data_IF_706371714880
#
_entry.id   IF_706371714880
#
_cell.length_a   1.000
_cell.length_b   1.000
_cell.length_c   1.000
_cell.angle_alpha   90.00
_cell.angle_beta   90.00
_cell.angle_gamma   90.00
#
_symmetry.space_group_name_H-M   'P 1'
#
loop_
_entity.id
_entity.type
_entity.pdbx_description
1 polymer ?
#
# COMPACT_ATOMS: atom_id res chain seq x y z
N UNK A 1 -16.47 1.10 0.40
CA UNK A 1 -15.20 1.00 -0.30
C UNK A 1 -13.92 1.18 0.26
N UNK A 2 -12.88 0.04 0.26
CA UNK A 2 -11.74 -0.06 1.12
C UNK A 2 -10.54 -0.19 -0.05
N UNK A 3 -10.11 0.59 0.94
CA UNK A 3 -8.40 0.82 0.41
C UNK A 3 -7.50 0.51 0.47
N UNK A 4 -6.58 -0.54 -0.25
CA UNK A 4 -5.23 -1.13 0.78
C UNK A 4 -4.16 -0.33 0.25
N UNK A 5 -3.66 0.10 1.08
CA UNK A 5 -2.45 1.65 0.89
C UNK A 5 -1.37 0.85 1.06
N UNK A 6 -0.72 1.46 -0.74
CA UNK A 6 0.58 1.23 -0.67
C UNK A 6 1.73 1.66 0.22
N UNK A 7 2.72 0.53 0.40
CA UNK A 7 3.88 1.29 1.50
C UNK A 7 3.99 2.79 0.70
N UNK A 8 4.08 3.46 -0.35
CA UNK A 8 4.50 4.73 -0.70
C UNK A 8 3.48 5.91 -0.30
N UNK A 9 2.35 5.28 0.55
CA UNK A 9 1.51 5.91 0.75
C UNK A 9 1.61 6.01 2.40
N UNK A 10 1.73 4.96 3.10
CA UNK A 10 2.28 4.63 4.14
C UNK A 10 3.07 5.32 4.86
N UNK A 11 3.98 5.52 4.23
CA UNK A 11 5.23 6.33 4.83
C UNK A 11 5.31 7.64 4.81
N UNK A 12 4.72 8.46 4.08
CA UNK A 12 4.03 9.59 4.02
C UNK A 12 3.44 10.34 5.16
N UNK A 13 2.35 9.11 5.27
CA UNK A 13 1.72 9.05 6.51
C UNK A 13 2.28 9.43 7.68
N UNK A 14 3.15 8.39 7.85
CA UNK A 14 4.02 8.71 9.21
C UNK A 14 5.42 9.24 9.26
N UNK A 15 5.71 9.71 8.53
CA UNK A 15 6.84 10.73 8.26
C UNK A 15 6.20 12.13 7.34
N UNK A 16 6.04 13.13 8.34
CA UNK A 16 5.58 14.43 8.27
C UNK A 16 6.67 15.28 7.91
N UNK A 17 8.04 14.78 7.44
CA UNK A 17 9.22 15.64 7.14
C UNK A 17 9.09 14.74 5.55
N UNK A 18 8.56 14.15 4.42
CA UNK A 18 8.08 13.22 3.54
C UNK A 18 7.70 14.29 2.69
N UNK A 19 8.38 14.14 1.34
CA UNK A 19 7.94 15.50 0.36
C UNK A 19 6.45 15.56 0.33
N UNK A 20 5.88 14.03 -0.13
CA UNK A 20 4.73 13.35 -0.29
C UNK A 20 3.29 13.78 0.96
N UNK A 21 3.96 13.94 2.32
CA UNK A 21 3.30 14.15 3.52
C UNK A 21 2.06 14.92 2.96
N UNK A 22 2.06 16.06 2.47
CA UNK A 22 0.65 16.56 2.52
C UNK A 22 0.09 15.91 2.00
N UNK A 23 -0.31 15.63 0.27
CA UNK A 23 -0.54 15.06 -0.57
C UNK A 23 -1.26 13.34 0.10
N UNK A 24 -0.15 13.04 0.95
CA UNK A 24 -0.93 11.75 1.84
C UNK A 24 -2.36 11.71 2.97
N UNK A 25 -1.60 12.84 3.64
CA UNK A 25 -2.45 13.06 4.77
C UNK A 25 -3.82 13.73 4.08
N UNK A 26 -3.40 14.68 3.23
CA UNK A 26 -4.77 14.81 2.63
C UNK A 26 -5.44 14.21 1.99
N UNK A 27 -5.48 13.18 1.38
CA UNK A 27 -6.31 12.20 0.83
C UNK A 27 -6.68 11.22 1.67
N UNK A 28 -6.19 11.33 2.48
CA UNK A 28 -6.39 10.00 3.53
C UNK A 28 -7.36 10.54 4.82
N UNK A 29 -7.21 11.81 4.90
CA UNK A 29 -8.31 12.34 5.83
C UNK A 29 -9.46 13.00 5.27
N UNK A 30 -9.56 13.54 3.87
CA UNK A 30 -11.05 13.25 3.31
C UNK A 30 -11.14 12.03 3.02
N UNK A 31 -10.84 11.22 2.56
CA UNK A 31 -11.15 9.99 1.95
C UNK A 31 -10.66 8.55 2.71
N UNK A 32 -9.45 8.33 2.40
CA UNK A 32 -9.00 7.05 2.60
C UNK A 32 -9.01 6.64 4.60
N UNK A 33 -8.98 7.44 5.34
CA UNK A 33 -8.98 6.90 6.44
C UNK A 33 -10.27 6.17 6.69
N UNK A 34 -11.18 6.54 6.53
CA UNK A 34 -12.49 5.78 6.37
C UNK A 34 -13.08 4.63 6.29
N UNK A 35 -12.17 4.03 5.46
CA UNK A 35 -11.98 2.86 5.08
C UNK A 35 -10.95 2.07 4.59
N UNK A 36 -9.80 1.25 4.94
CA UNK A 36 -9.00 1.59 4.66
C UNK A 36 -7.41 -0.13 5.67
N UNK A 37 -7.38 -0.55 4.59
CA UNK A 37 -5.96 -1.66 5.10
C UNK A 37 -4.62 -2.09 4.68
N UNK A 38 -4.49 -2.56 5.57
CA UNK A 38 -2.73 -3.19 5.71
C UNK A 38 -2.98 -4.81 5.02
N UNK A 39 -1.69 -5.19 4.63
CA UNK A 39 -1.62 -6.74 4.88
C UNK A 39 0.19 -6.82 4.93
N UNK A 40 0.15 -7.84 5.52
CA UNK A 40 1.20 -8.44 5.87
C UNK A 40 2.86 -7.78 5.18
N UNK A 41 2.51 -7.82 3.50
CA UNK A 41 3.37 -7.38 2.77
C UNK A 41 3.59 -5.74 2.77
N UNK A 42 2.72 -5.00 3.34
CA UNK A 42 2.61 -3.44 3.25
C UNK A 42 3.39 -3.64 4.72
N UNK A 43 2.82 -4.16 5.57
CA UNK A 43 2.84 -3.60 7.05
C UNK A 43 4.93 -4.19 7.19
N UNK A 44 4.99 -4.80 6.38
CA UNK A 44 6.77 -5.86 6.38
C UNK A 44 7.77 -4.48 5.58
N UNK A 45 7.01 -3.95 4.48
CA UNK A 45 7.30 -3.03 4.13
C UNK A 45 7.70 -1.40 4.54
N UNK A 46 6.61 -1.05 4.98
CA UNK A 46 6.95 0.00 5.49
C UNK A 46 8.08 -0.02 7.16
N UNK A 47 7.95 -1.40 8.45
CA UNK A 47 8.58 -1.36 9.09
C UNK A 47 10.18 -1.21 8.60
N UNK A 48 10.10 -1.97 7.30
CA UNK A 48 11.75 -2.49 7.32
C UNK A 48 12.16 -1.28 6.16
N UNK A 49 11.51 -0.29 5.93
CA UNK A 49 12.10 0.93 4.96
C UNK A 49 12.25 2.06 6.12
N UNK A 50 11.63 2.28 7.10
CA UNK A 50 11.56 3.56 7.74
C UNK A 50 12.47 3.08 9.30
N UNK A 51 12.55 1.99 9.70
CA UNK A 51 13.56 1.54 10.57
C UNK A 51 15.18 1.13 10.11
N UNK A 52 15.09 1.59 9.01
CA UNK A 52 16.15 1.50 7.94
C UNK A 52 17.09 2.66 8.73
N UNK A 53 18.35 2.63 9.33
CA UNK A 53 18.77 3.75 9.19
C UNK A 53 19.28 4.58 8.44
N UNK A 54 19.39 3.87 7.37
CA UNK A 54 19.67 4.98 5.68
C UNK A 54 18.58 5.44 5.11
N UNK A 55 17.25 5.50 6.00
CA UNK A 55 16.00 6.42 5.73
C UNK A 55 16.37 7.54 5.71
N UNK A 56 16.26 8.69 5.19
CA UNK A 56 16.52 9.92 5.27
C UNK A 56 16.12 10.35 6.77
N UNK A 57 14.39 10.54 7.17
CA UNK A 57 14.12 10.78 7.90
C UNK A 57 13.58 9.93 9.66
N UNK A 58 14.94 9.04 9.53
CA UNK A 58 14.82 7.81 10.69
C UNK A 58 14.16 8.14 11.91
N UNK A 59 13.44 7.61 12.33
CA UNK A 59 13.05 8.09 13.57
C UNK A 59 12.72 7.18 14.34
N UNK A 60 13.36 6.13 14.25
CA UNK A 60 13.52 4.87 15.07
C UNK A 60 13.64 3.25 14.82
N UNK A 61 13.61 2.20 16.00
CA UNK A 61 13.74 1.02 15.72
C UNK A 61 12.39 0.58 15.38
N UNK A 62 12.35 -0.91 14.93
CA UNK A 62 10.73 -1.85 14.48
C UNK A 62 10.07 -0.87 15.12
N UNK A 63 10.11 -1.67 16.72
CA UNK A 63 9.08 -1.33 17.49
C UNK A 63 9.13 0.09 17.83
N UNK A 64 9.43 1.34 17.08
CA UNK A 64 9.26 2.41 17.51
C UNK A 64 8.15 2.92 16.24
N UNK A 65 8.54 2.48 15.21
CA UNK A 65 7.59 2.68 13.99
C UNK A 65 5.96 1.89 14.14
N UNK A 66 6.39 0.61 14.18
CA UNK A 66 4.92 -0.01 14.96
C UNK A 66 4.12 0.75 15.40
N UNK A 67 4.86 1.34 16.98
CA UNK A 67 4.14 2.24 17.93
C UNK A 67 3.35 3.37 16.77
N UNK A 68 3.54 3.95 15.70
CA UNK A 68 3.43 4.49 15.04
C UNK A 68 1.75 4.03 14.28
N UNK A 69 2.27 3.09 13.94
CA UNK A 69 1.40 2.66 13.27
C UNK A 69 0.08 2.06 13.54
N UNK A 70 0.55 1.56 14.85
CA UNK A 70 -0.53 1.20 15.84
C UNK A 70 -1.49 2.15 16.34
N UNK A 71 -1.06 3.21 16.61
CA UNK A 71 -1.52 4.56 16.31
C UNK A 71 -2.76 5.11 15.72
N UNK A 72 -2.36 4.80 13.88
CA UNK A 72 -2.85 5.25 13.06
C UNK A 72 -3.85 3.97 13.01
N UNK A 73 -3.84 3.07 13.40
CA UNK A 73 -4.76 1.96 13.04
C UNK A 73 -6.11 2.35 13.78
N UNK A 74 -5.69 2.86 15.53
CA UNK A 74 -6.30 2.24 16.51
C UNK A 74 -7.04 3.57 16.34
N UNK A 75 -7.14 5.01 16.01
CA UNK A 75 -7.78 5.77 15.42
C UNK A 75 -8.94 6.39 14.14
N UNK A 76 -8.56 5.18 13.52
CA UNK A 76 -9.02 5.25 11.77
C UNK A 76 -9.85 4.06 11.57
N UNK A 77 -10.58 3.52 10.89
CA UNK A 77 -10.98 2.38 10.37
C UNK A 77 -10.29 1.52 9.65
N UNK A 78 -9.49 0.66 10.19
CA UNK A 78 -8.22 -0.02 10.04
C UNK A 78 -9.08 -1.22 9.82
N UNK A 79 -8.59 -2.55 8.44
CA UNK A 79 -9.21 -3.60 8.37
C UNK A 79 -7.32 -4.19 7.94
N UNK A 80 -7.51 -5.01 8.51
CA UNK A 80 -6.00 -5.90 7.97
C UNK A 80 -6.72 -7.50 7.27
N UNK A 81 -5.97 -7.48 6.01
CA UNK A 81 -6.10 -8.13 4.62
C UNK A 81 -5.07 -9.42 4.63
N UNK A 82 -5.07 -10.48 5.17
CA UNK A 82 -4.38 -11.89 4.61
C UNK A 82 -3.76 -11.63 3.05
N UNK A 83 -2.88 -12.60 3.09
CA UNK A 83 -1.91 -12.67 1.86
C UNK A 83 -2.72 -14.15 1.40
N UNK A 84 -3.48 -14.10 0.69
CA UNK A 84 -4.85 -14.86 0.11
C UNK A 84 -4.67 -15.38 -0.73
N UNK A 85 -4.23 -14.74 -1.72
CA UNK A 85 -3.90 -15.08 -3.40
C UNK A 85 -2.22 -15.51 -3.78
N UNK A 86 -2.41 -15.94 -4.52
CA UNK A 86 -1.31 -16.60 -5.41
C UNK A 86 -1.06 -16.13 -6.68
N UNK A 87 0.08 -15.03 -7.00
CA UNK A 87 0.54 -14.77 -8.03
C UNK A 87 0.69 -15.57 -9.51
N UNK A 88 0.40 -17.09 -9.28
CA UNK A 88 0.67 -18.31 -10.02
C UNK A 88 -1.04 -18.55 -10.18
N UNK A 89 -2.53 -17.82 -9.87
CA UNK A 89 -2.97 -18.45 -10.12
C UNK A 89 -3.88 -17.80 -11.25
N UNK A 90 -3.76 -17.89 -12.58
CA UNK A 90 -4.19 -17.01 -13.77
C UNK A 90 -5.73 -16.80 -14.21
N UNK A 91 -6.63 -16.90 -12.39
CA UNK A 91 -7.90 -16.38 -12.39
C UNK A 91 -7.53 -15.29 -11.92
N UNK A 92 -6.66 -14.49 -11.37
CA UNK A 92 -6.68 -13.51 -10.79
C UNK A 92 -5.25 -12.69 -11.53
N UNK A 93 -3.89 -13.24 -11.77
CA UNK A 93 -3.26 -12.53 -12.79
C UNK A 93 -2.83 -12.79 -14.08
N UNK A 94 -2.49 -12.22 -15.18
CA UNK A 94 -1.64 -12.36 -16.18
C UNK A 94 0.08 -12.08 -16.33
N UNK A 95 0.42 -13.22 -15.61
CA UNK A 95 1.47 -13.26 -15.40
C UNK A 95 2.77 -12.80 -16.58
N UNK A 96 2.43 -13.15 -17.68
CA UNK A 96 2.89 -12.55 -18.50
C UNK A 96 3.46 -10.79 -19.11
N UNK A 97 2.46 -10.37 -18.49
CA UNK A 97 2.15 -8.89 -18.17
C UNK A 97 3.34 -8.09 -16.97
N UNK A 98 3.94 -9.37 -16.24
CA UNK A 98 4.85 -8.79 -15.51
C UNK A 98 6.15 -9.17 -15.75
N UNK A 99 6.62 -8.07 -16.62
CA UNK A 99 8.01 -8.21 -17.21
C UNK A 99 9.23 -7.72 -16.82
N UNK A 100 9.19 -6.98 -15.23
CA UNK A 100 10.45 -6.71 -14.14
C UNK A 100 10.02 -7.26 -13.19
N UNK A 101 11.19 -8.08 -12.85
CA UNK A 101 10.99 -7.99 -10.48
C UNK A 101 10.77 -7.26 -10.56
N UNK A 102 10.79 -5.98 -10.51
CA UNK A 102 10.67 -4.89 -9.63
C UNK A 102 8.97 -4.63 -9.91
N UNK A 103 8.34 -4.66 -10.51
CA UNK A 103 7.09 -4.78 -10.57
C UNK A 103 6.42 -5.96 -9.53
N UNK A 104 6.83 -7.13 -9.38
CA UNK A 104 6.02 -7.98 -8.72
C UNK A 104 4.94 -7.72 -7.14
N UNK A 105 5.36 -6.48 -6.41
CA UNK A 105 4.51 -6.57 -5.63
C UNK A 105 4.23 -5.67 -5.80
N UNK A 106 4.06 -4.93 -6.52
CA UNK A 106 2.77 -3.69 -6.67
C UNK A 106 1.71 -4.26 -7.71
N UNK A 107 2.18 -5.58 -8.00
CA UNK A 107 1.37 -6.12 -9.42
C UNK A 107 0.35 -6.87 -8.26
N UNK A 108 0.99 -7.36 -7.35
CA UNK A 108 0.56 -8.51 -6.37
C UNK A 108 -0.53 -7.84 -5.05
N UNK A 109 -0.01 -6.41 -4.74
CA UNK A 109 -1.24 -5.70 -3.91
C UNK A 109 -2.56 -5.09 -4.56
N UNK A 110 -2.15 -4.80 -5.78
CA UNK A 110 -3.36 -4.55 -7.34
C UNK A 110 -4.19 -5.74 -7.38
N UNK A 111 -3.87 -7.06 -7.65
CA UNK A 111 -4.34 -8.56 -7.54
C UNK A 111 -5.49 -8.80 -5.85
N UNK A 112 -4.66 -8.94 -4.66
CA UNK A 112 -4.81 -8.59 -3.48
C UNK A 112 -6.58 -7.61 -3.64
N UNK A 113 -5.92 -6.29 -3.81
CA UNK A 113 -7.28 -5.38 -3.70
C UNK A 113 -8.41 -5.42 -4.15
N UNK A 114 -7.88 -6.37 -5.63
CA UNK A 114 -9.35 -6.70 -6.65
C UNK A 114 -10.23 -7.81 -6.14
N UNK A 115 -9.28 -8.77 -5.39
CA UNK A 115 -9.69 -9.96 -4.66
C UNK A 115 -10.77 -9.73 -3.86
N UNK A 116 -10.49 -8.41 -3.18
CA UNK A 116 -11.38 -8.10 -1.95
C UNK A 116 -12.13 -7.11 -2.19
N UNK A 117 -12.62 -6.77 -3.64
CA UNK A 117 -13.36 -6.04 -3.76
C UNK A 117 -12.83 -4.64 -3.69
N UNK A 118 -11.91 -3.69 -2.84
CA UNK A 118 -11.63 -2.52 -2.84
C UNK A 118 -10.80 -2.30 -3.72
N UNK A 119 -9.74 -1.10 -3.55
CA UNK A 119 -9.09 -0.61 -4.68
C UNK A 119 -7.14 -0.45 -4.01
N UNK A 120 -6.91 -0.34 -4.47
CA UNK A 120 -5.11 -0.06 -4.48
C UNK A 120 -4.65 1.46 -4.01
N UNK A 121 -4.44 2.06 -2.89
CA UNK A 121 -3.96 3.53 -3.60
C UNK A 121 -2.99 3.39 -3.25
N UNK A 122 -2.00 4.37 -4.45
CA UNK A 122 -1.02 4.29 -4.43
C UNK A 122 -0.52 5.91 -5.24
N UNK A 123 0.73 6.28 -4.96
CA UNK A 123 1.39 7.04 -6.10
C UNK A 123 2.03 6.97 -7.21
N UNK A 124 1.92 5.83 -7.23
CA UNK A 124 2.70 5.01 -8.54
C UNK A 124 1.95 5.01 -9.60
N UNK A 125 2.18 5.62 -10.88
CA UNK A 125 1.16 5.97 -11.93
C UNK A 125 1.61 4.61 -13.11
N UNK A 126 2.83 4.16 -12.92
CA UNK A 126 3.56 3.14 -13.65
C UNK A 126 3.35 1.51 -13.48
N UNK A 127 2.29 0.97 -12.45
CA UNK A 127 1.66 -0.33 -12.10
C UNK A 127 0.64 -0.51 -13.37
N UNK A 128 1.62 -1.68 -14.14
CA UNK A 128 0.59 -2.18 -15.11
C UNK A 128 -0.72 -3.03 -14.67
N UNK A 129 -1.82 -2.39 -14.87
CA UNK A 129 -2.90 -2.77 -14.21
C UNK A 129 -3.77 -3.94 -15.10
N UNK A 130 -2.92 -4.38 -16.56
CA UNK A 130 -3.45 -5.36 -17.39
C UNK A 130 -2.78 -6.92 -16.70
N UNK A 131 -1.60 -6.55 -16.08
CA UNK A 131 -1.09 -7.75 -15.07
C UNK A 131 -2.14 -8.20 -14.07
N UNK A 132 -3.77 -7.57 -13.73
CA UNK A 132 -4.49 -8.14 -13.05
C UNK A 132 -5.85 -7.95 -13.76
N UNK A 133 -6.63 -9.34 -13.71
CA UNK A 133 -7.64 -9.49 -14.24
C UNK A 133 -8.76 -8.21 -13.72
N UNK A 134 -9.62 -7.36 -14.22
CA UNK A 134 -10.26 -6.16 -13.51
C UNK A 134 -9.08 -5.28 -12.84
N UNK A 135 -7.99 -5.12 -12.83
CA UNK A 135 -6.93 -4.27 -12.31
C UNK A 135 -7.39 -2.97 -12.74
N UNK A 136 -7.46 -2.66 -13.75
CA UNK A 136 -7.82 -1.16 -13.99
C UNK A 136 -8.88 -0.36 -12.79
N UNK A 137 -10.31 -0.87 -13.05
CA UNK A 137 -10.66 -0.54 -11.60
C UNK A 137 -10.24 -0.96 -10.21
N UNK A 138 -9.47 -1.61 -9.96
CA UNK A 138 -8.66 -1.66 -8.44
C UNK A 138 -8.25 -0.79 -8.43
N UNK A 139 -7.27 -0.28 -9.34
CA UNK A 139 -6.01 0.99 -9.30
C UNK A 139 -6.82 2.31 -9.07
N UNK A 140 -6.46 3.19 -8.05
CA UNK A 140 -6.25 4.38 -7.46
C UNK A 140 -4.89 5.06 -7.15
N UNK A 141 -5.03 5.53 -8.32
CA UNK A 141 -3.75 6.29 -8.03
C UNK A 141 -4.13 8.24 -7.43
N UNK A 142 -3.13 8.64 -6.63
CA UNK A 142 -3.29 9.36 -5.94
C UNK A 142 -2.64 10.59 -6.50
N UNK A 143 -3.08 11.90 -6.39
CA UNK A 143 -2.40 13.06 -7.21
C UNK A 143 -1.21 13.29 -6.91
N UNK A 144 0.20 14.08 -6.58
CA UNK A 144 1.22 14.37 -6.02
C UNK A 144 1.14 15.98 -6.11
#
# INVERSE_FOLDING_TARGET
>A
MTYLLDVNILIPLLDSSHIHHTAAFGWFSAIGGKDWASCPLTENGLLRIMSNPRYPNWAGKPVEIAALFNYMRQMTEHRFWGDEISLLDPGIFDIEEIRKPGAITDVYLLGLARFKNGKLATFDRRINANAVIGGHEALHVIDT
#
